data_IF_706226354869
#
_entry.id   IF_706226354869
#
_cell.length_a   1.000
_cell.length_b   1.000
_cell.length_c   1.000
_cell.angle_alpha   90.00
_cell.angle_beta   90.00
_cell.angle_gamma   90.00
#
_symmetry.space_group_name_H-M   'P 1'
#
loop_
_entity.id
_entity.type
_entity.pdbx_description
1 polymer ?
#
# COMPACT_ATOMS: atom_id res chain seq x y z
N UNK A 1 31.24 -26.52 22.27
CA UNK A 1 30.25 -24.72 22.22
C UNK A 1 30.39 -24.73 20.31
N UNK A 2 28.86 -25.47 20.28
CA UNK A 2 28.94 -25.85 18.77
C UNK A 2 27.73 -24.22 18.16
N UNK A 3 28.28 -23.60 17.47
CA UNK A 3 27.99 -22.52 16.41
C UNK A 3 27.27 -23.01 15.58
N UNK A 4 25.81 -23.17 15.46
CA UNK A 4 24.52 -23.61 14.40
C UNK A 4 25.15 -22.09 13.78
N UNK A 5 25.43 -22.35 12.33
CA UNK A 5 25.19 -21.63 11.59
C UNK A 5 23.86 -20.87 11.34
N UNK A 6 22.90 -19.98 12.01
CA UNK A 6 21.56 -19.27 11.90
C UNK A 6 21.62 -18.83 10.43
N UNK A 7 20.87 -20.12 9.47
CA UNK A 7 20.67 -19.10 8.21
C UNK A 7 19.59 -18.48 7.90
N UNK A 8 19.98 -16.85 7.82
CA UNK A 8 18.32 -16.04 8.49
C UNK A 8 18.57 -15.89 6.49
N UNK A 9 17.70 -16.20 6.16
CA UNK A 9 17.29 -16.55 5.02
C UNK A 9 16.00 -15.01 5.38
N UNK A 10 15.88 -14.15 4.64
CA UNK A 10 15.05 -12.91 4.60
C UNK A 10 13.74 -13.63 4.98
N UNK A 11 12.63 -13.63 5.95
CA UNK A 11 11.46 -14.21 5.55
C UNK A 11 11.17 -12.92 4.57
N UNK A 12 10.22 -13.93 3.01
CA UNK A 12 9.81 -13.43 2.23
C UNK A 12 8.04 -12.45 3.25
N UNK A 13 8.52 -11.79 3.99
CA UNK A 13 7.31 -10.74 4.50
C UNK A 13 7.78 -9.83 3.71
N UNK A 14 6.64 -9.36 2.57
CA UNK A 14 6.38 -8.91 1.89
C UNK A 14 5.98 -7.39 2.89
N UNK A 15 7.10 -6.71 3.18
CA UNK A 15 6.82 -5.12 3.31
C UNK A 15 6.01 -4.34 2.46
N UNK A 16 5.06 -4.67 2.33
CA UNK A 16 3.85 -3.61 1.59
C UNK A 16 3.77 -2.43 2.19
N UNK A 17 4.27 -1.19 1.36
CA UNK A 17 3.42 0.05 1.94
C UNK A 17 2.73 0.36 1.40
N UNK A 18 1.23 0.98 1.87
CA UNK A 18 0.53 1.75 1.28
C UNK A 18 0.42 3.75 2.00
N UNK A 19 0.09 4.15 0.46
CA UNK A 19 -0.09 5.53 0.60
C UNK A 19 -1.83 5.72 -0.31
N UNK A 20 -2.29 6.96 0.12
CA UNK A 20 -3.96 7.39 -0.43
C UNK A 20 -2.96 8.33 -1.04
N UNK A 21 -3.66 8.77 -2.85
CA UNK A 21 -4.37 9.60 -3.38
C UNK A 21 -5.58 9.76 -3.68
N UNK A 22 -6.01 11.18 -4.07
CA UNK A 22 -6.95 11.80 -4.44
C UNK A 22 -7.40 12.16 -5.63
N UNK A 23 -7.15 11.71 -6.87
CA UNK A 23 -7.81 12.25 -7.99
C UNK A 23 -8.90 12.01 -8.25
N UNK A 24 -9.37 13.66 -9.25
CA UNK A 24 -10.77 13.68 -9.76
C UNK A 24 -11.13 12.48 -11.20
N UNK A 25 -9.74 12.78 -12.09
CA UNK A 25 -9.53 12.33 -13.46
C UNK A 25 -9.77 11.02 -12.96
N UNK A 26 -9.02 10.00 -12.20
CA UNK A 26 -9.25 8.51 -11.80
C UNK A 26 -10.82 8.15 -11.65
N UNK A 27 -11.66 8.77 -11.33
CA UNK A 27 -12.63 8.34 -10.44
C UNK A 27 -13.30 7.58 -11.46
N UNK A 28 -13.67 8.08 -12.69
CA UNK A 28 -14.60 7.15 -13.81
C UNK A 28 -13.50 6.13 -14.43
N UNK A 29 -12.34 5.97 -14.21
CA UNK A 29 -11.41 4.92 -15.09
C UNK A 29 -11.77 3.54 -13.77
N UNK A 30 -11.28 2.31 -14.86
CA UNK A 30 -11.25 1.17 -14.09
C UNK A 30 -10.04 0.95 -13.28
N UNK A 31 -10.13 0.17 -12.22
CA UNK A 31 -9.31 0.21 -11.26
C UNK A 31 -7.92 -0.96 -11.91
N UNK A 32 -8.54 -1.63 -13.11
CA UNK A 32 -7.24 -2.46 -13.68
C UNK A 32 -6.12 -1.88 -14.16
N UNK A 33 -6.84 -0.83 -15.34
CA UNK A 33 -6.40 0.52 -15.88
C UNK A 33 -5.26 1.18 -14.97
N UNK A 34 -5.58 1.94 -13.86
CA UNK A 34 -4.84 2.31 -12.83
C UNK A 34 -3.80 1.75 -12.21
N UNK A 35 -4.05 0.62 -12.17
CA UNK A 35 -3.33 -0.15 -11.76
C UNK A 35 -2.34 -0.80 -12.26
N UNK A 36 -2.53 -1.20 -14.04
CA UNK A 36 -1.22 -1.25 -15.03
C UNK A 36 -0.45 0.09 -15.47
N UNK A 37 -0.97 1.05 -15.09
CA UNK A 37 -0.55 2.46 -15.62
C UNK A 37 0.92 2.53 -14.49
N UNK A 38 0.11 2.49 -12.92
CA UNK A 38 0.83 2.50 -11.78
C UNK A 38 1.80 1.62 -11.67
N UNK A 39 2.21 0.71 -12.21
CA UNK A 39 2.64 -0.38 -11.99
C UNK A 39 3.93 -0.49 -12.21
N UNK A 40 4.20 0.35 -13.01
CA UNK A 40 5.65 0.80 -13.17
C UNK A 40 6.33 1.73 -11.93
N UNK A 41 5.62 2.40 -11.03
CA UNK A 41 5.97 3.00 -9.94
C UNK A 41 6.12 2.17 -8.54
N UNK A 42 6.01 0.64 -9.50
CA UNK A 42 5.78 0.15 -7.81
C UNK A 42 4.75 -0.36 -6.96
N UNK A 43 3.73 0.06 -7.69
CA UNK A 43 2.30 -0.37 -7.42
C UNK A 43 1.79 -1.26 -8.13
N UNK A 44 1.64 -2.46 -6.24
CA UNK A 44 1.22 -3.66 -6.92
C UNK A 44 -0.55 -4.00 -6.79
N UNK A 45 -1.42 -2.65 -6.21
CA UNK A 45 -2.29 -3.05 -6.16
C UNK A 45 -3.24 -1.47 -5.89
N UNK A 46 -4.41 -1.28 -6.39
CA UNK A 46 -5.12 -0.03 -6.24
C UNK A 46 -6.40 -0.62 -6.11
N UNK A 47 -7.10 0.23 -4.74
CA UNK A 47 -8.23 0.02 -4.06
C UNK A 47 -9.08 1.21 -4.24
N UNK A 48 -10.18 1.59 -4.67
CA UNK A 48 -11.40 2.89 -4.55
C UNK A 48 -11.79 2.72 -3.43
N UNK A 49 -11.38 3.72 -2.29
CA UNK A 49 -12.30 4.01 -1.37
C UNK A 49 -13.57 4.57 -1.76
N UNK A 50 -14.86 3.64 -1.04
CA UNK A 50 -16.13 4.04 -0.58
C UNK A 50 -16.36 4.73 0.67
N UNK A 51 -17.80 5.20 -0.09
CA UNK A 51 -18.50 5.85 0.84
C UNK A 51 -19.88 5.41 1.28
N UNK A 52 -20.51 4.94 2.75
CA UNK A 52 -22.06 4.42 2.51
C UNK A 52 -22.64 5.96 2.75
N UNK A 53 -23.58 6.02 1.66
CA UNK A 53 -24.43 7.30 1.64
C UNK A 53 -26.49 6.79 2.06
N UNK A 54 -27.26 7.27 2.36
CA UNK A 54 -28.36 6.74 2.03
C UNK A 54 -28.23 5.11 1.66
N UNK A 55 -27.48 4.33 2.25
CA UNK A 55 -28.03 2.84 2.22
C UNK A 55 -26.98 2.40 0.94
N UNK A 56 -26.64 3.66 0.09
CA UNK A 56 -25.83 2.73 -0.40
C UNK A 56 -24.46 3.30 -1.08
N UNK A 57 -23.83 2.37 -1.67
CA UNK A 57 -22.06 2.26 -1.67
C UNK A 57 -21.76 3.32 -2.93
N UNK A 58 -21.22 4.19 -2.26
CA UNK A 58 -20.72 5.69 -3.76
C UNK A 58 -19.09 5.41 -3.69
N UNK A 59 -18.65 5.42 -4.99
CA UNK A 59 -17.51 6.18 -5.50
C UNK A 59 -16.85 7.11 -4.80
N UNK A 60 -15.44 7.26 -4.33
CA UNK A 60 -14.91 8.50 -4.03
C UNK A 60 -13.71 8.72 -4.93
N UNK A 61 -13.42 9.99 -5.17
CA UNK A 61 -11.59 10.27 -5.86
C UNK A 61 -11.13 9.63 -5.39
N UNK A 62 -11.05 9.22 -3.74
CA UNK A 62 -9.44 8.50 -3.26
C UNK A 62 -9.44 7.04 -3.27
N UNK A 63 -8.19 7.03 -4.09
CA UNK A 63 -7.72 5.65 -3.95
C UNK A 63 -6.56 5.38 -2.96
N UNK A 64 -6.58 4.11 -2.71
CA UNK A 64 -5.32 3.55 -1.84
C UNK A 64 -4.20 2.11 -3.22
N UNK A 65 -3.26 3.03 -2.79
CA UNK A 65 -2.25 2.20 -3.82
C UNK A 65 -1.27 1.18 -2.67
N UNK A 66 -1.39 0.17 -3.35
CA UNK A 66 -0.26 -0.70 -1.81
C UNK A 66 0.73 -0.76 -3.22
N UNK A 67 1.64 -0.80 -2.63
CA UNK A 67 3.16 -1.33 -3.11
C UNK A 67 3.69 -2.21 -2.30
N UNK A 68 4.54 -3.18 -3.73
CA UNK A 68 5.03 -4.44 -3.01
C UNK A 68 6.87 -3.59 -2.47
N UNK A 69 7.11 -2.76 -2.20
CA UNK A 69 8.01 -2.10 -1.53
C UNK A 69 8.33 -1.99 -0.03
N UNK A 70 8.93 -2.52 0.60
CA UNK A 70 8.96 -2.01 2.39
C UNK A 70 9.50 -0.42 2.15
N UNK A 71 9.73 0.19 1.12
CA UNK A 71 10.71 1.68 0.82
C UNK A 71 9.11 2.73 0.55
N UNK A 72 8.70 3.44 1.06
CA UNK A 72 7.15 4.47 0.36
C UNK A 72 8.02 5.05 -0.68
N UNK A 73 7.80 4.90 -1.75
CA UNK A 73 7.98 6.23 -2.64
C UNK A 73 8.15 7.43 -2.53
N UNK A 74 8.80 8.13 -2.06
CA UNK A 74 8.34 9.83 -2.05
C UNK A 74 7.53 10.79 -2.74
N UNK A 75 7.05 10.18 -3.89
CA UNK A 75 5.88 10.62 -4.94
C UNK A 75 5.64 9.38 -6.22
N UNK A 76 4.30 9.50 -5.85
CA UNK A 76 3.22 9.04 -7.46
C UNK A 76 3.32 9.86 -7.74
N UNK A 77 3.38 9.38 -9.24
CA UNK A 77 2.42 10.54 -10.22
C UNK A 77 1.26 9.79 -11.04
N UNK A 78 -0.02 10.48 -10.63
CA UNK A 78 -0.89 9.88 -10.53
C UNK A 78 -1.51 11.00 -11.90
N UNK A 79 -1.68 11.33 -13.06
CA UNK A 79 -2.14 12.04 -13.41
C UNK A 79 -1.05 13.89 -13.65
N UNK A 80 -1.59 14.72 -13.54
CA UNK A 80 -0.48 15.29 -13.58
C UNK A 80 -0.04 16.49 -11.79
N UNK A 81 -0.73 15.30 -10.93
CA UNK A 81 -0.45 15.82 -9.29
C UNK A 81 0.50 14.69 -8.91
N UNK A 82 0.97 14.93 -8.10
CA UNK A 82 2.55 14.86 -6.73
C UNK A 82 1.37 14.21 -5.88
N UNK A 83 0.86 13.01 -5.27
CA UNK A 83 0.17 12.62 -4.52
C UNK A 83 1.54 12.22 -2.96
N UNK A 84 1.25 12.82 -1.85
CA UNK A 84 2.28 12.34 -0.51
C UNK A 84 0.62 12.16 0.55
N UNK A 85 0.62 10.90 1.29
CA UNK A 85 0.27 10.47 2.07
C UNK A 85 -0.02 9.03 3.47
N UNK A 86 1.39 8.84 3.75
CA UNK A 86 1.83 7.53 4.24
C UNK A 86 0.92 8.02 6.02
N UNK A 87 -0.12 6.77 5.89
CA UNK A 87 -0.40 6.25 7.12
C UNK A 87 -0.10 4.97 7.42
N UNK A 88 1.35 5.74 7.86
CA UNK A 88 1.80 3.73 8.45
C UNK A 88 1.47 3.22 9.51
N UNK A 89 0.50 2.27 8.96
CA UNK A 89 0.16 1.02 10.31
C UNK A 89 1.18 0.63 10.34
N UNK A 90 1.91 0.65 11.77
CA UNK A 90 3.07 -0.14 12.01
C UNK A 90 2.30 -1.82 12.02
N UNK A 91 2.98 -2.19 11.53
CA UNK A 91 2.73 -3.83 11.45
C UNK A 91 2.51 -4.25 12.98
N UNK A 92 1.47 -5.49 13.12
CA UNK A 92 1.24 -5.65 14.40
C UNK A 92 2.50 -6.13 15.01
N UNK A 93 3.30 -5.42 16.65
CA UNK A 93 4.19 -6.23 17.02
C UNK A 93 3.74 -7.56 17.68
N UNK A 94 4.00 -8.56 16.94
CA UNK A 94 3.63 -9.98 17.79
C UNK A 94 4.67 -9.96 19.11
N UNK A 95 3.80 -10.54 20.49
CA UNK A 95 4.36 -10.19 21.68
C UNK A 95 5.54 -10.62 21.88
N UNK A 96 5.30 -9.95 23.14
CA UNK A 96 7.03 -10.14 24.02
C UNK A 96 7.25 -11.69 24.45
N UNK A 97 7.92 -12.17 23.89
CA UNK A 97 8.09 -14.04 24.48
C UNK A 97 9.43 -13.42 25.44
N UNK A 98 8.47 -13.56 26.61
CA UNK A 98 8.95 -13.45 28.50
C UNK A 98 9.65 -15.05 28.16
N UNK A 99 11.40 -14.53 28.48
CA UNK A 99 12.00 -15.82 28.81
C UNK A 99 12.39 -15.49 30.13
N UNK A 100 12.19 -16.36 31.04
CA UNK A 100 13.00 -16.05 32.47
C UNK A 100 12.42 -14.68 33.56
#
# INVERSE_FOLDING_TARGET
>A
MSTIPVSVSPHETLNTSKGVITCGELFHVPLDEITEKLQSQGVSHVRRITIRRDGQLLNTKHLILTFSSHVLPEYVKAGYMRYWKVYGVPAPRRGATSYH
#
